data_IF_517860400957
#
_entry.id   IF_517860400957
#
_cell.length_a   1.000
_cell.length_b   1.000
_cell.length_c   1.000
_cell.angle_alpha   90.00
_cell.angle_beta   90.00
_cell.angle_gamma   90.00
#
_symmetry.space_group_name_H-M   'P 1'
#
loop_
_entity.id
_entity.type
_entity.pdbx_description
1 polymer ?
#
# COMPACT_ATOMS: atom_id res chain seq x y z
N UNK A 1 21.27 -4.32 4.98
CA UNK A 1 20.79 -3.30 6.41
C UNK A 1 21.63 -2.20 5.64
N UNK A 2 20.07 -0.98 5.58
CA UNK A 2 20.41 -0.67 5.04
C UNK A 2 19.69 0.81 6.53
N UNK A 3 20.43 2.02 6.27
CA UNK A 3 19.75 3.61 7.26
C UNK A 3 19.74 4.45 6.97
N UNK A 4 18.72 5.03 7.68
CA UNK A 4 18.89 6.47 7.06
C UNK A 4 17.65 7.27 6.27
N UNK A 5 16.66 6.20 5.87
CA UNK A 5 15.68 5.67 4.78
C UNK A 5 14.37 6.70 5.48
N UNK A 6 13.57 6.96 4.43
CA UNK A 6 12.07 7.19 5.34
C UNK A 6 11.11 7.89 3.87
N UNK A 7 10.24 7.92 4.54
CA UNK A 7 8.93 8.80 3.67
C UNK A 7 8.70 9.91 4.53
N UNK A 8 7.01 10.14 4.07
CA UNK A 8 6.77 11.82 4.69
C UNK A 8 7.30 13.04 4.12
N UNK A 9 7.84 14.11 4.78
CA UNK A 9 8.66 15.63 4.71
C UNK A 9 9.77 14.78 4.16
N UNK A 10 10.35 15.09 2.73
CA UNK A 10 12.11 14.79 2.42
C UNK A 10 12.26 13.71 2.23
N UNK A 11 11.47 12.74 1.33
CA UNK A 11 11.25 11.75 1.33
C UNK A 11 12.96 11.03 1.11
N UNK A 12 13.70 9.84 1.12
CA UNK A 12 15.18 9.73 1.77
C UNK A 12 15.68 8.14 1.21
N UNK A 13 15.63 7.78 0.70
CA UNK A 13 16.39 6.55 0.41
C UNK A 13 17.08 6.15 1.66
N UNK A 14 17.58 4.55 2.27
CA UNK A 14 17.95 4.45 3.12
C UNK A 14 19.66 4.02 1.93
N UNK A 15 20.61 4.51 3.31
CA UNK A 15 22.29 4.15 2.41
C UNK A 15 22.86 2.78 3.06
N UNK A 16 23.14 1.88 2.38
CA UNK A 16 23.47 0.49 2.85
C UNK A 16 24.72 0.57 4.25
N UNK A 17 24.26 -0.08 4.81
CA UNK A 17 25.91 -0.15 6.23
C UNK A 17 26.13 -1.39 6.08
N UNK A 18 25.57 -2.94 5.85
CA UNK A 18 25.91 -4.03 5.68
C UNK A 18 25.28 -4.20 3.96
N UNK A 19 26.18 -4.75 3.37
CA UNK A 19 25.69 -5.44 2.24
C UNK A 19 24.89 -6.81 2.68
N UNK A 20 26.02 -7.72 3.59
CA UNK A 20 25.02 -8.90 4.17
C UNK A 20 25.31 -8.74 5.37
N UNK A 21 24.86 -9.29 6.26
CA UNK A 21 24.72 -9.64 7.97
C UNK A 21 24.96 -10.72 8.11
N UNK A 22 24.89 -11.60 8.84
CA UNK A 22 24.35 -12.56 9.68
C UNK A 22 24.03 -12.13 10.45
N UNK A 23 22.53 -13.09 10.58
CA UNK A 23 21.25 -12.64 11.66
C UNK A 23 21.82 -13.05 12.50
N UNK A 24 22.56 -13.47 13.77
CA UNK A 24 22.68 -13.19 14.69
C UNK A 24 23.54 -11.96 15.08
N UNK A 25 23.90 -11.06 14.41
CA UNK A 25 24.52 -9.78 14.91
C UNK A 25 23.39 -8.81 14.40
N UNK A 26 22.14 -9.07 14.01
CA UNK A 26 20.77 -7.89 13.68
C UNK A 26 20.98 -7.18 15.17
N UNK A 27 20.83 -7.94 16.17
CA UNK A 27 20.53 -7.04 17.74
C UNK A 27 21.37 -6.28 17.96
N UNK A 28 23.08 -6.28 17.92
CA UNK A 28 24.29 -5.48 18.12
C UNK A 28 23.83 -4.48 17.04
N UNK A 29 23.33 -4.55 15.45
CA UNK A 29 23.60 -3.43 14.73
C UNK A 29 22.46 -2.62 15.03
N UNK A 30 21.44 -3.21 15.04
CA UNK A 30 20.31 -2.76 15.42
C UNK A 30 20.70 -1.48 17.36
N UNK A 31 21.18 -1.95 18.26
CA UNK A 31 21.26 -1.35 19.32
C UNK A 31 22.68 -0.43 19.48
N UNK A 32 23.14 -0.76 17.94
CA UNK A 32 24.47 0.20 17.52
C UNK A 32 23.88 1.60 17.21
N UNK A 33 22.51 1.30 16.48
CA UNK A 33 22.24 2.80 15.43
C UNK A 33 21.40 3.38 16.24
N UNK A 34 20.78 2.36 17.34
CA UNK A 34 19.56 2.91 18.62
C UNK A 34 20.72 4.06 19.41
N UNK A 35 22.05 3.34 20.12
CA UNK A 35 22.73 4.28 20.68
C UNK A 35 22.94 5.78 20.05
N UNK A 36 23.91 5.87 18.88
CA UNK A 36 23.85 6.81 18.07
C UNK A 36 23.07 7.48 18.12
N UNK A 37 21.73 7.47 17.83
CA UNK A 37 20.66 7.94 17.76
C UNK A 37 19.93 8.74 19.03
N UNK A 38 20.27 7.56 19.86
CA UNK A 38 19.86 8.45 21.57
C UNK A 38 20.42 9.69 21.88
N UNK A 39 22.00 9.37 21.04
CA UNK A 39 23.26 10.58 21.62
C UNK A 39 22.99 11.71 20.42
N UNK A 40 22.29 11.61 19.05
CA UNK A 40 22.55 12.93 18.55
C UNK A 40 20.84 13.32 17.89
N UNK A 41 20.13 12.38 18.30
CA UNK A 41 18.62 12.81 18.17
C UNK A 41 18.01 14.20 18.70
N UNK A 42 16.98 15.04 17.74
CA UNK A 42 16.94 15.91 18.38
C UNK A 42 15.54 15.86 19.00
N UNK A 43 15.46 16.14 20.18
CA UNK A 43 14.31 15.65 21.02
C UNK A 43 13.64 16.88 21.32
N UNK A 44 14.15 17.93 20.95
CA UNK A 44 13.59 18.85 21.43
C UNK A 44 12.30 19.36 20.45
N UNK A 45 12.60 19.16 19.12
CA UNK A 45 11.77 19.06 17.99
C UNK A 45 11.05 17.97 17.30
N UNK A 46 10.32 17.16 17.92
CA UNK A 46 9.99 15.78 17.87
C UNK A 46 9.59 15.78 16.25
N UNK A 47 9.34 16.87 15.47
CA UNK A 47 8.59 16.27 14.01
C UNK A 47 10.03 16.02 12.98
N UNK A 48 10.92 16.73 13.79
CA UNK A 48 12.46 16.73 12.95
C UNK A 48 13.53 15.39 13.62
N UNK A 49 12.63 14.90 14.69
CA UNK A 49 13.40 13.63 15.67
C UNK A 49 13.17 12.68 14.71
N UNK A 50 13.86 11.84 13.68
CA UNK A 50 13.99 11.12 12.66
C UNK A 50 15.31 10.81 12.20
N UNK A 51 15.84 9.62 11.87
CA UNK A 51 17.21 9.37 11.40
C UNK A 51 17.72 10.02 10.47
N UNK A 52 16.65 10.24 9.33
CA UNK A 52 17.29 11.20 7.86
C UNK A 52 17.60 12.41 8.43
N UNK A 53 16.80 13.01 9.61
CA UNK A 53 17.62 14.34 9.92
C UNK A 53 18.18 14.43 10.64
N UNK A 54 18.45 13.24 11.54
CA UNK A 54 19.50 13.82 12.30
C UNK A 54 20.90 13.24 11.38
N UNK A 55 21.30 12.07 10.24
CA UNK A 55 21.71 11.60 9.29
C UNK A 55 22.31 13.25 8.48
N UNK A 56 21.42 13.46 8.22
CA UNK A 56 21.71 15.15 7.92
C UNK A 56 21.89 15.80 8.24
N UNK A 57 21.95 16.24 9.63
CA UNK A 57 22.90 17.49 10.50
C UNK A 57 24.10 16.89 10.57
N UNK A 58 24.42 16.38 11.08
CA UNK A 58 25.89 15.15 11.11
C UNK A 58 26.58 14.88 9.99
N UNK A 59 26.16 14.43 8.79
CA UNK A 59 26.92 14.15 7.68
C UNK A 59 27.17 13.06 7.92
N UNK A 60 26.74 12.28 6.86
CA UNK A 60 26.74 10.35 6.27
C UNK A 60 28.37 10.48 7.37
N UNK A 61 29.22 10.71 6.99
CA UNK A 61 30.90 10.45 7.43
C UNK A 61 30.51 9.84 9.11
N UNK A 62 29.91 10.91 9.28
CA UNK A 62 30.66 11.41 11.07
C UNK A 62 29.95 10.24 11.41
N UNK A 63 28.22 10.57 11.01
CA UNK A 63 27.18 9.18 11.24
C UNK A 63 27.62 7.80 11.53
N UNK A 64 28.18 7.26 10.41
CA UNK A 64 29.37 6.29 10.15
C UNK A 64 29.92 5.78 11.14
N UNK A 65 31.03 6.45 11.74
CA UNK A 65 32.19 6.84 12.23
C UNK A 65 31.67 6.22 13.61
N UNK A 66 30.63 7.30 13.85
CA UNK A 66 29.99 6.94 15.24
C UNK A 66 29.16 5.50 15.41
N UNK A 67 28.65 4.88 14.02
CA UNK A 67 27.95 4.21 14.18
C UNK A 67 28.99 2.31 14.48
N UNK A 68 29.80 2.80 14.07
CA UNK A 68 30.87 2.07 13.60
C UNK A 68 31.89 1.70 14.81
N UNK A 69 32.22 3.05 15.66
CA UNK A 69 32.55 2.99 17.10
C UNK A 69 31.77 2.47 18.17
N UNK A 70 30.11 2.86 17.98
CA UNK A 70 29.64 1.81 19.41
C UNK A 70 29.41 0.25 18.71
N UNK A 71 29.13 -0.21 17.29
CA UNK A 71 29.09 -1.34 17.17
C UNK A 71 30.80 -2.45 17.61
N UNK A 72 31.37 -1.39 17.55
CA UNK A 72 32.76 -2.29 17.93
C UNK A 72 33.02 -2.12 19.64
N UNK A 73 31.91 -1.78 20.26
CA UNK A 73 32.37 -1.56 21.54
C UNK A 73 31.10 -2.56 21.98
N UNK A 74 30.42 -2.56 21.54
CA UNK A 74 29.41 -3.64 21.96
C UNK A 74 29.81 -4.78 21.72
N UNK A 75 30.47 -5.61 20.69
CA UNK A 75 30.86 -6.62 20.43
C UNK A 75 32.23 -6.66 21.12
N UNK A 76 32.69 -5.70 21.75
CA UNK A 76 34.09 -6.12 22.77
C UNK A 76 33.40 -6.28 23.91
N UNK A 77 32.59 -5.83 24.37
CA UNK A 77 31.63 -5.74 25.66
C UNK A 77 30.66 -7.18 26.00
N UNK A 78 30.40 -7.24 25.03
CA UNK A 78 29.49 -8.68 24.97
C UNK A 78 27.95 -8.58 25.62
N UNK A 79 27.61 -7.26 25.67
CA UNK A 79 26.63 -6.40 26.03
C UNK A 79 25.31 -6.97 25.64
N UNK A 80 25.49 -7.87 24.34
CA UNK A 80 23.62 -7.35 23.21
C UNK A 80 24.05 -9.28 23.05
N UNK A 81 22.96 -9.72 23.22
CA UNK A 81 22.79 -11.34 23.00
C UNK A 81 22.61 -11.69 21.69
N UNK A 82 23.14 -12.56 21.28
CA UNK A 82 23.24 -13.06 19.87
C UNK A 82 21.75 -13.66 19.47
N UNK A 83 21.30 -12.76 18.23
CA UNK A 83 20.01 -13.95 17.90
C UNK A 83 19.90 -14.98 17.23
N UNK A 84 20.16 -16.03 17.85
CA UNK A 84 20.08 -17.81 17.04
C UNK A 84 18.47 -17.92 16.46
N UNK A 85 18.54 -18.37 15.08
CA UNK A 85 17.63 -18.14 14.40
C UNK A 85 17.96 -20.01 14.24
N UNK A 86 17.09 -20.90 14.41
CA UNK A 86 16.91 -22.14 13.16
C UNK A 86 16.21 -21.96 12.45
N UNK A 87 17.14 -21.61 11.99
CA UNK A 87 17.12 -21.60 9.83
C UNK A 87 16.85 -22.68 9.16
N UNK A 88 15.65 -23.51 8.69
CA UNK A 88 15.44 -24.63 8.26
C UNK A 88 16.02 -24.28 6.85
N UNK A 89 17.55 -25.07 6.41
CA UNK A 89 17.84 -25.24 5.72
C UNK A 89 17.02 -25.35 3.73
N UNK A 90 15.84 -25.77 4.26
CA UNK A 90 15.07 -26.22 3.56
C UNK A 90 13.62 -26.42 3.80
N UNK A 91 12.92 -24.79 3.23
CA UNK A 91 11.59 -25.27 3.81
C UNK A 91 10.68 -26.52 3.42
N UNK A 92 10.37 -27.38 4.58
CA UNK A 92 9.94 -28.44 4.27
C UNK A 92 8.31 -28.45 3.59
N UNK A 93 8.15 -29.27 2.73
CA UNK A 93 6.44 -29.44 1.97
C UNK A 93 5.92 -29.40 3.50
N UNK A 94 4.30 -28.84 3.59
CA UNK A 94 3.47 -29.38 4.85
C UNK A 94 3.01 -30.83 4.57
N UNK A 95 2.60 -31.25 6.12
CA UNK A 95 1.80 -32.01 5.69
C UNK A 95 0.54 -32.21 5.53
N UNK A 96 -0.35 -33.13 4.54
CA UNK A 96 -1.84 -32.42 4.41
C UNK A 96 -2.36 -32.05 4.87
N UNK A 97 -3.47 -31.25 4.55
CA UNK A 97 -4.33 -30.34 5.19
C UNK A 97 -5.30 -31.16 6.49
N UNK A 98 -5.46 -29.78 7.44
CA UNK A 98 -5.50 -30.49 8.66
C UNK A 98 -7.19 -30.25 9.11
N UNK A 99 -7.96 -29.67 8.55
CA UNK A 99 -9.18 -29.61 8.64
C UNK A 99 -9.80 -30.04 6.94
N UNK A 100 -10.84 -29.91 7.21
CA UNK A 100 -12.20 -29.81 6.07
C UNK A 100 -12.43 -28.14 5.35
N UNK A 101 -12.63 -28.56 4.61
CA UNK A 101 -12.44 -27.07 3.75
C UNK A 101 -14.66 -26.37 4.13
N UNK A 102 -14.58 -25.49 4.72
CA UNK A 102 -16.25 -25.32 4.86
C UNK A 102 -16.90 -25.27 3.60
N UNK A 103 -17.96 -25.59 3.26
CA UNK A 103 -18.52 -25.41 1.66
C UNK A 103 -19.19 -23.71 1.41
N UNK A 104 -19.27 -23.98 -0.29
CA UNK A 104 -19.29 -22.33 -0.34
C UNK A 104 -20.75 -22.02 0.19
N UNK A 105 -21.55 -22.60 0.28
CA UNK A 105 -22.70 -22.20 1.27
C UNK A 105 -22.71 -21.92 2.63
N UNK A 106 -22.05 -22.65 3.08
CA UNK A 106 -21.60 -22.43 4.71
C UNK A 106 -20.90 -20.84 4.79
N UNK A 107 -20.13 -20.52 3.75
CA UNK A 107 -19.37 -19.55 4.00
C UNK A 107 -20.11 -18.78 3.46
N UNK A 108 -20.84 -18.34 2.50
CA UNK A 108 -22.27 -17.12 1.68
C UNK A 108 -22.90 -17.37 3.64
N UNK A 109 -23.56 -18.07 3.90
CA UNK A 109 -23.91 -17.88 5.33
C UNK A 109 -24.02 -17.01 6.11
N UNK A 110 -21.74 -17.36 6.46
CA UNK A 110 -21.46 -16.91 7.43
C UNK A 110 -20.96 -15.38 7.34
N UNK A 111 -20.72 -15.23 6.01
CA UNK A 111 -20.14 -13.81 5.64
C UNK A 111 -21.28 -13.26 5.51
N UNK A 112 -22.82 -13.30 5.28
CA UNK A 112 -23.88 -12.52 4.84
C UNK A 112 -25.10 -12.22 6.13
N UNK A 113 -24.40 -13.24 7.44
CA UNK A 113 -25.15 -13.14 8.41
C UNK A 113 -24.46 -11.90 9.62
N UNK A 114 -23.31 -11.56 9.42
CA UNK A 114 -22.18 -10.36 10.22
C UNK A 114 -22.96 -9.05 9.74
N UNK A 115 -23.86 -8.62 10.59
CA UNK A 115 -24.38 -7.21 10.46
C UNK A 115 -22.83 -6.42 10.82
N UNK A 116 -22.17 -5.82 10.20
CA UNK A 116 -21.36 -4.83 10.33
C UNK A 116 -21.99 -3.58 10.59
N UNK A 117 -21.76 -3.29 11.94
CA UNK A 117 -22.19 -1.87 12.35
C UNK A 117 -21.06 -0.84 13.20
N UNK A 118 -20.66 0.16 12.14
CA UNK A 118 -19.51 1.11 12.75
C UNK A 118 -19.64 2.43 11.70
N UNK A 119 -18.86 3.29 12.39
CA UNK A 119 -19.11 4.44 11.54
C UNK A 119 -17.89 4.03 10.22
N UNK A 120 -17.74 4.67 9.22
CA UNK A 120 -16.65 4.83 7.89
C UNK A 120 -17.02 4.10 7.14
N UNK A 121 -15.91 3.61 6.18
CA UNK A 121 -15.97 2.54 5.00
C UNK A 121 -16.55 1.92 5.53
N UNK A 122 -17.25 0.57 5.58
CA UNK A 122 -17.53 -0.67 5.67
C UNK A 122 -16.84 -1.23 4.62
N UNK A 123 -16.53 -2.52 5.15
CA UNK A 123 -16.08 -3.94 3.88
C UNK A 123 -17.35 -4.04 3.30
N UNK A 124 -17.17 -3.99 1.93
CA UNK A 124 -18.30 -4.40 0.85
C UNK A 124 -17.97 -6.08 0.52
N UNK A 125 -19.40 -6.87 1.00
CA UNK A 125 -19.60 -8.42 1.18
C UNK A 125 -20.70 -8.44 0.28
N UNK A 126 -19.73 -9.14 -1.44
CA UNK A 126 -20.57 -9.32 -2.34
C UNK A 126 -20.20 -11.01 -2.78
N UNK A 127 -20.69 -12.18 -2.35
CA UNK A 127 -20.95 -13.65 -2.44
C UNK A 127 -21.34 -13.83 -3.59
N UNK A 128 -20.31 -14.43 -4.48
CA UNK A 128 -20.38 -15.29 -5.93
C UNK A 128 -20.00 -16.75 -5.92
N UNK A 129 -21.48 -17.03 -5.65
CA UNK A 129 -21.81 -18.63 -5.64
C UNK A 129 -21.34 -19.30 -7.19
N UNK A 130 -21.55 -18.78 -7.93
CA UNK A 130 -22.02 -19.47 -9.66
C UNK A 130 -20.41 -18.44 -10.29
N UNK A 131 -19.80 -18.64 -10.16
CA UNK A 131 -18.26 -17.73 -11.27
C UNK A 131 -18.50 -18.28 -12.08
N UNK A 132 -18.10 -17.88 -13.30
CA UNK A 132 -18.04 -17.94 -14.80
C UNK A 132 -16.56 -18.58 -14.97
N UNK A 133 -16.26 -19.63 -16.31
CA UNK A 133 -15.08 -19.93 -16.25
C UNK A 133 -14.21 -18.49 -16.65
N UNK A 134 -14.57 -17.27 -17.15
CA UNK A 134 -13.67 -16.52 -17.41
C UNK A 134 -13.40 -15.33 -16.24
N UNK A 135 -14.18 -15.37 -15.29
CA UNK A 135 -13.97 -15.21 -13.34
C UNK A 135 -12.62 -15.69 -13.54
N UNK A 136 -12.93 -17.08 -13.42
CA UNK A 136 -11.67 -17.70 -12.86
C UNK A 136 -10.50 -17.40 -13.57
N UNK A 137 -10.45 -17.37 -15.19
CA UNK A 137 -9.54 -17.39 -15.76
C UNK A 137 -8.79 -16.06 -15.73
N UNK A 138 -9.12 -15.29 -15.14
CA UNK A 138 -9.00 -13.64 -14.71
C UNK A 138 -8.70 -13.61 -13.63
N UNK A 139 -9.28 -14.49 -12.36
CA UNK A 139 -8.34 -13.75 -11.41
C UNK A 139 -7.45 -14.82 -11.20
N UNK A 140 -7.19 -15.86 -11.40
CA UNK A 140 -5.74 -17.00 -11.76
C UNK A 140 -5.16 -16.13 -12.48
N UNK A 141 -4.96 -15.67 -13.11
CA UNK A 141 -3.97 -14.84 -13.89
C UNK A 141 -3.68 -13.49 -13.16
N UNK A 142 -4.12 -12.99 -12.25
CA UNK A 142 -3.70 -11.76 -11.27
C UNK A 142 -3.11 -12.49 -10.11
N UNK A 143 -4.12 -13.23 -9.56
CA UNK A 143 -3.58 -13.51 -8.14
C UNK A 143 -3.03 -14.63 -7.79
N UNK A 144 -2.78 -15.37 -9.10
CA UNK A 144 -2.05 -16.84 -8.66
C UNK A 144 -1.11 -16.97 -9.17
N UNK A 145 0.37 -17.13 -8.37
CA UNK A 145 1.73 -17.31 -8.61
C UNK A 145 2.09 -18.92 -8.83
N UNK A 146 3.07 -19.22 -9.09
CA UNK A 146 3.52 -20.59 -9.53
C UNK A 146 4.85 -20.54 -7.89
N UNK A 147 4.63 -20.95 -6.75
CA UNK A 147 5.63 -21.71 -6.28
C UNK A 147 6.53 -21.94 -6.68
N UNK A 148 8.30 -21.88 -5.64
CA UNK A 148 9.22 -22.60 -6.28
C UNK A 148 9.11 -24.04 -6.04
N UNK A 149 8.09 -24.29 -5.04
CA UNK A 149 8.14 -25.63 -5.16
C UNK A 149 7.01 -26.38 -6.52
N UNK A 150 7.42 -27.40 -7.44
CA UNK A 150 6.51 -28.26 -7.84
C UNK A 150 5.48 -28.20 -7.86
N UNK A 151 4.31 -28.02 -8.42
CA UNK A 151 2.96 -28.83 -7.91
C UNK A 151 2.08 -27.77 -6.79
N UNK A 152 2.88 -26.27 -6.40
CA UNK A 152 2.08 -25.49 -5.40
C UNK A 152 2.14 -24.39 -6.25
N UNK A 153 1.67 -23.45 -5.62
CA UNK A 153 0.64 -22.16 -5.75
C UNK A 153 1.00 -21.32 -4.66
N UNK A 154 1.23 -19.82 -4.67
CA UNK A 154 0.95 -19.11 -4.11
C UNK A 154 -0.65 -18.16 -4.35
N UNK A 155 -1.46 -18.08 -3.81
CA UNK A 155 -2.36 -17.63 -4.02
C UNK A 155 -2.18 -16.13 -3.47
N UNK A 156 -2.93 -15.31 -3.83
CA UNK A 156 -2.93 -13.79 -3.41
C UNK A 156 -4.07 -13.54 -3.14
N UNK A 157 -4.92 -12.98 -1.87
CA UNK A 157 -6.50 -12.34 -1.90
C UNK A 157 -6.46 -11.20 -1.82
N UNK A 158 -6.92 -10.31 -2.50
CA UNK A 158 -7.12 -9.12 -2.90
C UNK A 158 -8.38 -8.46 -1.77
N UNK A 159 -7.93 -7.80 -1.03
CA UNK A 159 -8.76 -6.95 0.19
C UNK A 159 -8.90 -5.86 0.00
N UNK A 160 -10.24 -5.53 -0.48
CA UNK A 160 -10.23 -3.69 -1.02
C UNK A 160 -9.89 -2.79 0.11
N UNK A 161 -9.23 -1.85 0.11
CA UNK A 161 -8.93 -0.59 0.91
C UNK A 161 -7.91 -1.61 2.22
N UNK A 162 -7.76 -3.24 2.27
CA UNK A 162 -6.98 -3.76 3.40
C UNK A 162 -8.20 -3.76 4.41
N UNK A 163 -9.51 -3.92 4.03
CA UNK A 163 -10.51 -3.69 5.04
C UNK A 163 -11.24 -5.46 5.00
N UNK A 164 -11.43 -5.80 5.59
CA UNK A 164 -12.48 -7.09 5.74
C UNK A 164 -13.27 -7.20 6.93
N UNK A 165 -14.64 -8.21 6.88
CA UNK A 165 -15.29 -7.90 8.29
C UNK A 165 -14.71 -9.49 9.01
N UNK A 166 -14.94 -9.87 9.91
CA UNK A 166 -14.37 -10.54 10.87
C UNK A 166 -14.87 -11.76 10.58
N UNK A 167 -16.36 -11.77 9.79
CA UNK A 167 -16.51 -13.55 9.27
C UNK A 167 -15.84 -13.42 7.98
N UNK A 168 -15.35 -12.59 6.95
CA UNK A 168 -14.31 -13.30 6.26
C UNK A 168 -12.83 -13.31 6.46
N UNK A 169 -12.28 -12.95 7.37
CA UNK A 169 -11.16 -13.37 8.45
C UNK A 169 -11.21 -14.91 8.90
N UNK A 170 -12.33 -15.07 9.62
CA UNK A 170 -12.25 -16.55 9.67
C UNK A 170 -12.27 -17.28 8.82
N UNK A 171 -12.96 -17.11 7.91
CA UNK A 171 -13.36 -18.17 6.52
C UNK A 171 -11.72 -18.20 5.82
N UNK A 172 -11.01 -16.95 5.32
CA UNK A 172 -9.74 -17.03 5.36
C UNK A 172 -9.13 -18.02 6.03
N UNK A 173 -8.99 -17.68 7.69
CA UNK A 173 -8.27 -18.78 8.52
C UNK A 173 -8.79 -20.23 7.73
N UNK A 174 -10.03 -20.29 8.08
CA UNK A 174 -10.27 -21.86 7.63
C UNK A 174 -9.82 -22.89 6.28
N UNK A 175 -9.85 -21.55 5.59
CA UNK A 175 -9.05 -21.62 4.05
C UNK A 175 -7.39 -21.77 3.74
N UNK A 176 -7.10 -21.52 4.63
CA UNK A 176 -5.73 -21.59 5.31
C UNK A 176 -4.89 -22.60 5.39
N UNK A 177 -5.61 -23.24 6.48
CA UNK A 177 -5.91 -24.66 7.09
C UNK A 177 -6.19 -26.02 6.14
N UNK A 178 -7.15 -25.65 5.55
CA UNK A 178 -7.54 -26.71 4.63
C UNK A 178 -6.96 -26.56 3.27
N UNK A 179 -6.33 -25.14 2.74
CA UNK A 179 -5.89 -25.63 1.23
C UNK A 179 -4.35 -25.27 1.58
N UNK A 180 -3.62 -24.92 2.20
CA UNK A 180 -2.04 -24.15 2.58
C UNK A 180 -1.06 -25.01 3.92
N UNK A 181 -0.42 -24.30 4.54
CA UNK A 181 0.59 -24.41 5.36
C UNK A 181 -0.50 -24.09 6.94
N UNK A 182 -1.64 -23.75 6.74
CA UNK A 182 -2.47 -22.67 7.87
C UNK A 182 -1.77 -21.76 8.10
N UNK A 183 -1.03 -21.42 7.43
CA UNK A 183 -0.70 -19.66 7.84
C UNK A 183 -1.01 -18.29 6.77
N UNK A 184 -1.60 -16.98 7.18
CA UNK A 184 -1.57 -16.39 6.48
C UNK A 184 -0.50 -14.86 6.42
N UNK A 185 -0.48 -14.49 4.96
CA UNK A 185 0.75 -13.53 5.28
C UNK A 185 0.16 -11.75 4.70
N UNK A 186 0.46 -11.30 5.69
CA UNK A 186 0.08 -9.80 5.00
C UNK A 186 0.79 -8.98 3.92
N UNK A 187 0.61 -8.62 2.61
CA UNK A 187 1.22 -7.75 1.74
C UNK A 187 1.41 -6.29 1.90
N UNK A 188 2.30 -5.84 1.03
CA UNK A 188 2.68 -4.45 1.46
C UNK A 188 1.62 -3.57 0.96
N UNK A 189 0.80 -4.41 0.06
CA UNK A 189 -0.44 -3.53 -0.83
C UNK A 189 -1.97 -3.92 -0.10
N UNK A 190 -1.31 -4.61 1.15
CA UNK A 190 -2.67 -4.54 1.78
C UNK A 190 -3.74 -6.11 1.88
N UNK A 191 -2.98 -6.87 1.39
CA UNK A 191 -3.76 -8.10 0.43
C UNK A 191 -2.99 -9.11 1.30
N UNK A 192 -4.11 -10.23 1.52
CA UNK A 192 -3.39 -11.67 1.86
C UNK A 192 -2.62 -12.83 0.97
N UNK A 193 -1.81 -13.29 1.34
CA UNK A 193 -1.20 -14.54 1.03
C UNK A 193 -1.19 -15.88 1.42
N UNK A 194 -1.86 -16.96 0.97
CA UNK A 194 -2.07 -18.04 1.53
C UNK A 194 -0.91 -18.56 0.21
N UNK A 195 0.27 -19.78 0.62
CA UNK A 195 1.06 -20.48 0.50
C UNK A 195 0.89 -21.99 0.00
N UNK A 196 1.30 -22.88 -0.59
CA UNK A 196 1.57 -24.44 -0.32
C UNK A 196 0.14 -24.48 -1.18
N UNK A 197 -0.73 -24.11 -1.42
CA UNK A 197 -1.73 -24.54 -2.26
C UNK A 197 -1.38 -24.90 -3.23
N UNK A 198 -1.68 -26.31 -3.10
CA UNK A 198 -2.15 -27.28 -4.14
C UNK A 198 -2.21 -27.20 -5.44
N UNK A 199 -1.45 -26.81 -6.97
CA UNK A 199 -2.31 -26.56 -8.41
C UNK A 199 -3.31 -26.92 -8.53
N UNK A 200 -3.95 -27.91 -8.27
CA UNK A 200 -5.06 -28.76 -8.60
C UNK A 200 -6.16 -28.19 -7.33
N UNK A 201 -6.31 -27.87 -6.62
CA UNK A 201 -6.88 -27.01 -5.66
C UNK A 201 -7.55 -25.77 -5.72
N UNK A 202 -6.38 -24.96 -6.80
CA UNK A 202 -6.87 -23.30 -7.09
C UNK A 202 -7.90 -23.18 -7.47
N UNK A 203 -8.35 -23.99 -7.68
CA UNK A 203 -10.23 -23.50 -8.53
C UNK A 203 -11.17 -23.76 -7.39
N UNK A 204 -11.24 -25.27 -6.12
CA UNK A 204 -12.00 -25.19 -5.76
C UNK A 204 -11.63 -23.79 -4.34
N UNK A 205 -10.54 -23.48 -4.32
CA UNK A 205 -9.98 -22.55 -3.59
C UNK A 205 -10.69 -21.01 -3.83
N UNK A 206 -10.81 -20.61 -5.00
CA UNK A 206 -11.01 -19.62 -5.68
C UNK A 206 -12.94 -19.44 -5.24
N UNK A 207 -13.39 -20.77 -5.58
CA UNK A 207 -14.97 -20.61 -5.70
C UNK A 207 -15.14 -20.57 -4.07
N UNK A 208 -14.69 -20.81 -3.29
CA UNK A 208 -14.75 -20.68 -1.79
C UNK A 208 -14.13 -18.95 -1.49
N UNK A 209 -13.35 -18.41 -1.72
CA UNK A 209 -13.42 -17.16 -1.61
C UNK A 209 -14.06 -16.47 -2.31
N UNK A 210 -14.03 -16.52 -3.93
CA UNK A 210 -15.21 -15.66 -4.33
C UNK A 210 -16.94 -15.93 -3.34
N UNK A 211 -17.23 -16.64 -2.92
CA UNK A 211 -18.34 -17.37 -1.98
C UNK A 211 -18.39 -16.69 -0.58
N UNK A 212 -17.03 -15.92 -0.09
CA UNK A 212 -16.49 -15.42 0.98
C UNK A 212 -16.54 -13.58 0.21
N UNK A 213 -17.03 -13.09 -1.01
CA UNK A 213 -16.34 -11.54 -1.57
C UNK A 213 -15.11 -11.46 -1.90
N UNK A 214 -14.13 -12.42 -1.77
CA UNK A 214 -13.16 -12.44 -1.57
C UNK A 214 -12.30 -12.67 -2.99
N UNK A 215 -13.09 -12.89 -4.45
CA UNK A 215 -13.43 -13.45 -5.44
C UNK A 215 -12.01 -12.47 -6.49
N UNK A 216 -11.92 -11.41 -5.99
CA UNK A 216 -11.42 -9.94 -6.96
C UNK A 216 -10.32 -10.55 -7.66
N UNK A 217 -10.37 -10.29 -8.95
CA UNK A 217 -9.31 -10.61 -10.37
C UNK A 217 -8.38 -9.13 -10.13
N UNK A 218 -8.29 -8.58 -8.95
CA UNK A 218 -7.09 -7.14 -8.75
C UNK A 218 -5.68 -7.10 -8.44
N UNK A 219 -5.41 -8.52 -7.93
CA UNK A 219 -4.00 -8.27 -6.95
C UNK A 219 -2.77 -8.15 -8.42
N UNK A 220 -2.24 -6.98 -7.83
CA UNK A 220 -1.09 -6.08 -8.47
C UNK A 220 -1.77 -5.56 -9.73
N UNK A 221 -3.21 -5.22 -9.99
CA UNK A 221 -3.55 -4.26 -10.80
C UNK A 221 -3.72 -2.91 -10.61
N UNK A 222 -4.03 -2.03 -11.39
CA UNK A 222 -3.77 -0.71 -11.18
C UNK A 222 -5.71 -0.20 -10.15
N UNK A 223 -6.68 -1.45 -10.02
CA UNK A 223 -7.65 -1.37 -9.39
C UNK A 223 -7.67 -2.12 -8.17
N UNK A 224 -6.14 -2.85 -7.73
CA UNK A 224 -5.65 -2.65 -6.98
C UNK A 224 -5.30 -1.67 -5.71
N UNK A 225 -6.38 -0.90 -4.75
CA UNK A 225 -5.61 0.37 -4.74
C UNK A 225 -5.52 0.48 -3.27
N UNK A 226 -4.29 0.56 -2.43
CA UNK A 226 -4.15 0.79 -1.40
C UNK A 226 -4.34 2.50 -0.51
N UNK A 227 -4.32 2.31 0.40
CA UNK A 227 -4.66 3.33 1.08
C UNK A 227 -4.31 3.43 2.65
N UNK A 228 -3.76 4.46 3.24
CA UNK A 228 -3.70 4.61 4.37
C UNK A 228 -5.43 5.15 5.45
N UNK A 229 -5.88 4.78 6.55
CA UNK A 229 -7.31 4.63 7.28
C UNK A 229 -7.44 6.23 6.60
N UNK A 230 -6.63 7.23 6.43
CA UNK A 230 -7.07 8.47 6.12
C UNK A 230 -8.35 9.92 7.72
N UNK A 231 -8.92 10.25 7.36
CA UNK A 231 -9.92 11.28 8.39
C UNK A 231 -10.78 10.01 8.72
N UNK A 232 -11.03 9.26 8.57
CA UNK A 232 -11.83 8.00 8.78
C UNK A 232 -11.32 7.77 9.97
N UNK A 233 -10.54 7.82 10.79
CA UNK A 233 -9.87 6.90 11.90
C UNK A 233 -8.51 7.98 12.50
N UNK A 234 -7.97 8.52 11.32
CA UNK A 234 -6.63 9.23 12.33
C UNK A 234 -6.03 10.68 12.29
N UNK A 235 -6.64 11.15 13.28
CA UNK A 235 -6.62 12.17 13.96
C UNK A 235 -5.79 13.81 13.01
N UNK A 236 -4.26 13.05 11.92
CA UNK A 236 -3.37 13.49 11.47
C UNK A 236 -3.77 13.86 9.99
N UNK A 237 -4.92 13.49 9.16
CA UNK A 237 -5.01 13.05 8.45
C UNK A 237 -6.06 14.49 8.07
N UNK A 238 -5.96 14.79 6.58
CA UNK A 238 -6.34 16.18 6.22
C UNK A 238 -7.64 15.34 5.42
N UNK A 239 -7.62 14.32 4.55
CA UNK A 239 -8.83 13.72 3.87
C UNK A 239 -9.07 12.43 4.11
N UNK A 240 -10.19 12.34 3.39
CA UNK A 240 -10.88 10.48 3.74
C UNK A 240 -10.16 9.83 2.72
N UNK A 241 -8.78 9.37 2.81
CA UNK A 241 -8.25 8.88 1.76
C UNK A 241 -8.83 7.29 1.32
N UNK A 242 -9.36 6.68 2.11
CA UNK A 242 -10.10 5.39 2.00
C UNK A 242 -11.36 5.95 1.45
N UNK A 243 -11.97 6.67 1.56
CA UNK A 243 -13.43 7.32 0.45
C UNK A 243 -12.75 7.70 -0.83
N UNK A 244 -11.57 8.50 -1.13
CA UNK A 244 -10.88 8.16 -2.76
C UNK A 244 -10.35 7.00 -3.15
N UNK A 245 -9.93 6.28 -1.81
CA UNK A 245 -9.85 4.63 -2.50
C UNK A 245 -11.10 3.84 -3.24
N UNK A 246 -11.79 4.17 -2.64
CA UNK A 246 -13.14 3.78 -2.70
C UNK A 246 -13.93 4.08 -4.22
N UNK A 247 -13.96 5.09 -4.34
CA UNK A 247 -14.29 5.96 -5.22
C UNK A 247 -13.60 5.26 -6.90
N UNK A 248 -12.25 5.11 -6.36
CA UNK A 248 -11.37 4.67 -7.67
C UNK A 248 -11.49 2.85 -7.92
N UNK A 249 -11.89 2.17 -6.76
CA UNK A 249 -11.89 0.83 -6.96
C UNK A 249 -13.07 0.51 -8.07
N UNK A 250 -13.89 1.41 -7.32
CA UNK A 250 -15.64 0.83 -8.12
C UNK A 250 -15.13 1.70 -9.56
N UNK A 251 -14.69 2.90 -9.98
CA UNK A 251 -14.61 3.39 -10.72
C UNK A 251 -13.63 2.51 -12.03
N UNK A 252 -12.76 1.70 -11.44
CA UNK A 252 -12.03 0.99 -12.60
C UNK A 252 -12.25 -0.22 -12.70
N UNK A 253 -13.14 -0.68 -11.75
CA UNK A 253 -13.72 -2.05 -12.05
C UNK A 253 -15.20 -1.84 -12.94
N UNK A 254 -15.69 -0.99 -13.16
CA UNK A 254 -16.41 -0.49 -14.08
C UNK A 254 -16.11 -0.50 -15.55
N UNK A 255 -14.28 -0.25 -15.86
CA UNK A 255 -13.41 -0.06 -16.67
C UNK A 255 -12.09 -0.52 -17.16
N UNK A 256 -12.46 -2.38 -17.87
CA UNK A 256 -11.80 -3.87 -17.76
C UNK A 256 -10.78 -2.83 -19.06
N UNK A 257 -11.00 -2.13 -19.57
CA UNK A 257 -10.05 -1.34 -20.73
C UNK A 257 -9.01 -0.73 -20.18
N UNK A 258 -9.26 0.34 -19.17
CA UNK A 258 -8.26 1.18 -17.95
C UNK A 258 -7.46 -0.16 -17.56
N UNK A 259 -7.85 -0.87 -16.96
CA UNK A 259 -6.98 -1.76 -16.15
C UNK A 259 -6.39 -2.64 -16.98
N UNK A 260 -6.49 -3.24 -17.93
CA UNK A 260 -5.79 -3.88 -19.33
C UNK A 260 -4.57 -2.56 -19.51
N UNK A 261 -4.80 -1.57 -20.00
CA UNK A 261 -4.00 -0.31 -20.73
C UNK A 261 -2.93 -0.09 -19.56
N UNK A 262 -3.13 -0.27 -18.01
CA UNK A 262 -2.49 0.23 -17.20
C UNK A 262 -1.41 -0.37 -16.63
N UNK A 263 -1.40 -1.52 -16.97
CA UNK A 263 0.13 -2.24 -17.07
C UNK A 263 1.16 -2.38 -15.80
N UNK A 264 0.68 -3.21 -14.61
CA UNK A 264 1.28 -3.19 -13.52
C UNK A 264 1.27 -1.76 -12.78
N UNK A 265 1.07 -0.76 -13.47
CA UNK A 265 0.97 0.86 -12.90
C UNK A 265 0.25 0.06 -11.16
N UNK A 266 0.44 1.50 -10.27
CA UNK A 266 -0.01 1.11 -9.24
C UNK A 266 -0.03 1.96 -8.09
N UNK A 267 -1.67 2.40 -7.54
CA UNK A 267 -2.15 3.89 -6.88
C UNK A 267 -2.26 3.59 -5.85
N UNK A 268 -1.47 4.22 -4.96
CA UNK A 268 -1.25 4.19 -3.39
C UNK A 268 -1.72 5.51 -2.99
N UNK A 269 -2.63 5.92 -1.51
CA UNK A 269 -2.94 6.98 -1.27
C UNK A 269 -2.61 7.06 0.09
N UNK A 270 -2.51 8.34 0.72
CA UNK A 270 -2.28 8.82 2.00
C UNK A 270 -3.58 10.14 2.41
N UNK A 271 -4.20 9.91 3.27
CA UNK A 271 -4.94 11.88 4.27
C UNK A 271 -3.89 12.95 3.81
N UNK A 272 -2.44 12.36 3.98
CA UNK A 272 -1.85 13.67 4.58
C UNK A 272 -0.32 13.25 3.86
N UNK A 273 0.97 14.36 4.60
CA UNK A 273 1.64 14.34 3.73
C UNK A 273 2.58 12.94 4.52
N UNK A 274 2.43 12.30 5.97
CA UNK A 274 3.21 11.35 6.44
C UNK A 274 3.17 10.16 5.63
N UNK A 275 2.63 10.21 4.54
CA UNK A 275 3.37 8.97 3.54
C UNK A 275 2.48 7.35 3.87
N UNK A 276 1.88 7.46 5.12
CA UNK A 276 1.64 5.72 5.67
C UNK A 276 0.74 4.82 4.60
N UNK A 277 0.33 5.57 3.78
CA UNK A 277 -0.86 4.72 2.58
C UNK A 277 0.37 4.07 1.44
N UNK A 278 1.95 5.14 1.39
CA UNK A 278 2.96 4.80 0.46
C UNK A 278 2.93 5.27 -0.34
N UNK A 279 2.59 6.42 -0.71
CA UNK A 279 1.90 7.25 -1.97
C UNK A 279 3.18 7.68 -2.15
N UNK A 280 4.28 7.94 -1.77
CA UNK A 280 5.61 8.51 -2.23
C UNK A 280 6.23 7.27 -3.29
N UNK A 281 6.15 6.18 -3.45
CA UNK A 281 6.81 5.04 -4.24
C UNK A 281 5.82 4.15 -4.89
N UNK A 282 4.74 5.29 -5.41
CA UNK A 282 3.66 4.23 -6.16
C UNK A 282 3.64 4.83 -7.55
N UNK A 283 3.53 4.59 -8.64
CA UNK A 283 3.07 4.82 -10.17
C UNK A 283 2.44 6.06 -10.00
N UNK A 284 1.31 6.13 -9.75
CA UNK A 284 0.16 7.32 -9.36
C UNK A 284 0.23 7.63 -8.05
N UNK A 285 0.80 8.36 -7.45
CA UNK A 285 0.49 8.23 -5.58
C UNK A 285 -0.63 9.66 -5.39
N UNK A 286 -1.43 9.80 -4.45
CA UNK A 286 -2.47 10.84 -3.70
C UNK A 286 -1.78 11.21 -2.86
N UNK A 287 -2.14 12.40 -2.05
CA UNK A 287 -1.39 13.04 -0.71
C UNK A 287 -2.76 13.62 -0.70
N UNK A 288 -3.35 13.76 0.33
CA UNK A 288 -4.59 14.62 0.77
C UNK A 288 -4.12 15.73 1.36
N UNK A 289 -4.75 17.38 0.70
CA UNK A 289 -4.31 18.15 1.57
C UNK A 289 -5.74 19.32 1.49
N UNK A 290 -5.77 20.35 1.76
CA UNK A 290 -6.87 21.86 1.74
C UNK A 290 -6.84 22.56 0.61
N UNK A 291 -7.16 22.48 -0.41
CA UNK A 291 -7.67 24.29 -0.86
C UNK A 291 -8.85 25.27 -0.43
N UNK A 292 -8.30 26.51 -0.14
CA UNK A 292 -9.47 27.47 0.08
C UNK A 292 -9.85 27.86 -1.17
N UNK A 293 -11.64 27.80 -1.63
CA UNK A 293 -11.83 28.60 -2.80
C UNK A 293 -13.00 29.67 -2.27
N UNK A 294 -13.41 30.66 -2.20
CA UNK A 294 -14.48 31.65 -1.69
C UNK A 294 -14.30 31.67 -0.10
N UNK A 295 -13.46 31.74 0.57
CA UNK A 295 -13.28 31.21 2.07
C UNK A 295 -13.56 29.97 2.14
N UNK A 296 -14.26 29.03 1.70
CA UNK A 296 -14.67 27.55 1.92
C UNK A 296 -13.49 26.54 2.12
N UNK A 297 -12.77 25.72 2.55
CA UNK A 297 -12.02 24.26 2.29
C UNK A 297 -12.55 23.32 1.41
N UNK A 298 -12.38 23.01 0.56
CA UNK A 298 -11.99 21.84 -0.24
C UNK A 298 -11.31 20.64 -0.32
N UNK A 299 -11.61 19.68 -0.34
CA UNK A 299 -10.62 18.55 -0.03
C UNK A 299 -9.85 18.60 -1.20
N UNK A 300 -8.90 18.09 -1.54
CA UNK A 300 -7.76 18.10 -2.49
C UNK A 300 -6.71 16.86 -2.44
N UNK A 301 -5.94 16.96 -3.43
CA UNK A 301 -4.89 15.69 -3.37
C UNK A 301 -3.93 16.46 -4.55
N UNK A 302 -2.76 16.33 -3.87
CA UNK A 302 -1.05 16.25 -4.82
C UNK A 302 -0.87 15.17 -5.27
N UNK A 303 -1.21 14.97 -6.97
CA UNK A 303 -0.78 14.00 -7.78
C UNK A 303 0.86 13.71 -7.96
N UNK A 304 0.80 12.58 -7.66
CA UNK A 304 2.28 12.24 -8.01
C UNK A 304 2.78 11.62 -8.50
N UNK A 305 3.64 11.71 -9.69
CA UNK A 305 3.99 10.02 -10.63
C UNK A 305 5.25 9.63 -10.78
N UNK A 306 5.16 8.51 -11.32
CA UNK A 306 6.85 8.01 -11.16
C UNK A 306 7.52 7.55 -10.26
N UNK A 307 6.82 7.60 -8.91
CA UNK A 307 7.43 6.51 -7.70
C UNK A 307 7.57 4.83 -8.18
N UNK A 308 8.34 4.46 -7.67
CA UNK A 308 8.42 2.78 -7.62
C UNK A 308 9.22 2.25 -6.63
N UNK A 309 9.44 0.96 -6.56
CA UNK A 309 10.32 0.25 -5.39
C UNK A 309 11.10 -0.84 -6.11
N UNK A 310 11.05 -1.04 -7.99
CA UNK A 310 11.61 -1.55 -8.78
C UNK A 310 13.46 -1.47 -8.99
N UNK A 311 14.10 -2.50 -9.44
CA UNK A 311 15.50 -2.48 -10.04
C UNK A 311 16.48 -2.38 -8.64
N UNK A 312 15.83 -2.53 -7.24
CA UNK A 312 16.94 -3.01 -6.33
C UNK A 312 16.93 -1.33 -5.44
N UNK A 313 16.37 -0.25 -5.89
CA UNK A 313 16.05 1.14 -5.34
C UNK A 313 14.89 1.79 -5.12
N UNK A 314 14.73 2.94 -4.73
CA UNK A 314 13.57 3.35 -4.55
C UNK A 314 13.34 4.96 -5.68
N UNK A 315 12.51 5.13 -6.56
CA UNK A 315 11.83 6.22 -6.62
C UNK A 315 11.08 7.16 -6.05
N UNK A 316 11.33 7.98 -5.79
CA UNK A 316 9.58 8.95 -5.24
C UNK A 316 8.98 9.78 -5.90
N UNK A 317 7.57 9.27 -5.94
CA UNK A 317 7.19 10.28 -7.03
C UNK A 317 7.15 12.10 -7.17
N UNK A 318 7.32 12.29 -8.63
CA UNK A 318 7.33 13.48 -8.97
C UNK A 318 5.60 14.27 -8.30
N UNK A 319 5.70 15.88 -7.80
CA UNK A 319 4.69 16.19 -7.64
C UNK A 319 4.36 16.84 -9.03
N UNK A 320 3.10 16.49 -9.66
CA UNK A 320 2.07 17.04 -11.02
C UNK A 320 1.31 17.92 -10.73
N UNK A 321 0.46 18.23 -10.12
CA UNK A 321 -1.15 18.89 -10.07
C UNK A 321 -1.47 18.63 -8.73
N UNK A 322 -2.37 19.85 -8.42
CA UNK A 322 -3.46 19.88 -7.27
C UNK A 322 -4.66 19.19 -7.24
N UNK A 323 -5.30 18.55 -7.57
CA UNK A 323 -6.62 18.24 -7.85
C UNK A 323 -7.75 18.27 -7.01
N UNK A 324 -9.07 18.60 -7.13
CA UNK A 324 -10.11 18.49 -6.09
C UNK A 324 -10.45 17.07 -6.29
N UNK A 325 -10.83 16.50 -4.79
CA UNK A 325 -11.03 14.76 -4.39
C UNK A 325 -12.22 14.49 -5.41
N UNK A 326 -12.77 15.23 -6.21
CA UNK A 326 -13.99 14.53 -6.88
C UNK A 326 -13.57 14.48 -8.58
N UNK A 327 -12.61 15.18 -8.94
CA UNK A 327 -11.88 15.24 -10.18
C UNK A 327 -10.97 14.07 -10.01
N UNK A 328 -10.53 13.34 -9.47
CA UNK A 328 -9.26 12.12 -8.81
C UNK A 328 -9.85 11.33 -10.45
N UNK A 329 -10.56 10.19 -10.31
CA UNK A 329 -10.89 9.45 -11.34
C UNK A 329 -10.48 9.77 -12.61
N UNK A 330 -10.89 11.39 -13.37
CA UNK A 330 -10.93 12.08 -14.79
C UNK A 330 -9.12 11.61 -14.88
N UNK A 331 -8.31 12.08 -13.87
CA UNK A 331 -7.28 12.21 -13.84
C UNK A 331 -6.35 10.85 -13.96
N UNK A 332 -7.10 9.96 -13.25
CA UNK A 332 -6.73 8.23 -13.14
C UNK A 332 -6.52 7.91 -14.94
N UNK A 333 -7.67 8.17 -15.47
CA UNK A 333 -8.10 7.72 -16.76
C UNK A 333 -7.16 8.49 -17.69
N UNK A 334 -6.90 9.92 -17.68
CA UNK A 334 -6.19 10.82 -18.61
C UNK A 334 -4.48 10.20 -18.27
N UNK A 335 -4.11 9.55 -17.18
CA UNK A 335 -2.84 9.34 -16.93
C UNK A 335 -2.59 7.89 -17.74
N UNK A 336 -3.71 7.11 -17.38
CA UNK A 336 -3.13 5.72 -18.23
C UNK A 336 -3.38 5.86 -19.53
N UNK A 337 -4.74 6.87 -20.26
CA UNK A 337 -4.73 6.88 -21.20
C UNK A 337 -3.24 7.51 -21.92
N UNK A 338 -2.52 8.61 -21.47
CA UNK A 338 -1.20 8.89 -22.09
C UNK A 338 -0.56 8.09 -21.89
N UNK A 339 -0.13 7.32 -21.09
CA UNK A 339 0.59 5.85 -20.51
C UNK A 339 0.59 5.01 -21.68
N UNK A 340 -0.90 4.67 -22.40
CA UNK A 340 -1.33 3.99 -23.25
C UNK A 340 -0.82 4.53 -24.33
N UNK A 341 -0.68 5.49 -24.62
CA UNK A 341 -0.83 6.30 -26.23
C UNK A 341 0.80 6.81 -26.47
N UNK A 342 1.52 6.93 -25.40
CA UNK A 342 3.07 7.44 -25.08
C UNK A 342 4.39 6.60 -24.77
N UNK A 343 3.63 5.46 -24.09
CA UNK A 343 4.95 4.36 -23.96
C UNK A 343 5.84 3.77 -25.28
N UNK A 344 7.26 3.82 -24.55
CA UNK A 344 7.80 2.57 -25.80
C UNK A 344 7.62 1.31 -26.13
N UNK A 345 7.26 0.43 -26.41
CA UNK A 345 7.46 -1.15 -26.86
C UNK A 345 8.20 -1.84 -25.02
N UNK A 346 7.57 -2.31 -24.67
CA UNK A 346 7.71 -3.18 -23.43
C UNK A 346 8.31 -1.92 -22.59
N UNK A 347 7.94 -0.96 -22.19
CA UNK A 347 8.00 -0.12 -21.31
C UNK A 347 6.80 -0.26 -20.22
N UNK A 348 7.19 0.17 -18.46
CA UNK A 348 6.27 -0.53 -17.64
C UNK A 348 5.91 0.97 -17.31
N UNK A 349 4.51 1.27 -16.86
CA UNK A 349 3.65 2.26 -16.18
C UNK A 349 4.83 3.31 -15.52
N UNK A 350 5.67 2.25 -14.16
CA UNK A 350 6.60 3.28 -13.71
C UNK A 350 8.21 3.56 -14.66
N UNK A 351 8.13 3.08 -15.33
CA UNK A 351 9.75 3.61 -16.25
C UNK A 351 9.03 4.79 -16.69
N UNK A 352 7.69 4.82 -17.57
CA UNK A 352 7.38 5.75 -17.92
C UNK A 352 6.98 6.64 -17.29
N UNK A 353 6.42 7.08 -16.43
CA UNK A 353 6.06 7.93 -15.28
C UNK A 353 7.46 8.47 -14.91
N UNK A 354 8.37 7.30 -14.30
CA UNK A 354 9.87 7.96 -14.12
C UNK A 354 10.24 8.88 -15.43
N UNK A 355 9.98 8.49 -17.04
CA UNK A 355 11.10 9.43 -17.29
C UNK A 355 10.21 11.01 -17.94
N UNK A 356 8.74 10.69 -18.24
CA UNK A 356 7.97 11.53 -18.77
C UNK A 356 8.15 13.03 -17.61
N UNK A 357 7.99 13.87 -18.47
CA UNK A 357 8.32 15.29 -17.27
C UNK A 357 7.24 15.74 -16.95
N UNK A 358 7.24 16.26 -15.69
CA UNK A 358 6.14 16.86 -14.86
C UNK A 358 5.64 17.69 -15.57
N UNK A 359 5.98 18.60 -16.35
CA UNK A 359 5.61 19.55 -16.98
C UNK A 359 4.30 19.41 -17.90
N UNK A 360 5.09 17.80 -18.90
CA UNK A 360 3.53 17.56 -19.87
C UNK A 360 2.84 16.75 -18.70
N UNK A 361 2.66 15.76 -17.71
CA UNK A 361 1.69 15.77 -16.95
C UNK A 361 1.23 16.58 -16.49
N UNK A 362 1.86 18.05 -16.07
CA UNK A 362 0.73 19.16 -15.89
C UNK A 362 0.15 20.02 -16.54
N UNK A 363 0.11 19.79 -17.73
CA UNK A 363 -0.35 20.28 -18.46
C UNK A 363 -2.10 19.55 -19.37
N UNK A 364 -1.61 17.77 -18.97
CA UNK A 364 -2.71 17.15 -19.39
C UNK A 364 -3.59 17.09 -18.47
N UNK A 365 -3.53 18.16 -16.80
CA UNK A 365 -4.25 18.01 -15.91
C UNK A 365 -4.37 19.65 -15.52
N UNK A 366 -4.07 20.46 -16.24
CA UNK A 366 -4.06 21.90 -16.36
C UNK A 366 -5.49 22.14 -16.42
N UNK A 367 -6.84 21.69 -16.88
CA UNK A 367 -8.15 21.77 -16.57
C UNK A 367 -8.37 21.33 -15.35
N UNK A 368 -8.44 20.18 -14.91
CA UNK A 368 -8.64 19.54 -13.86
C UNK A 368 -8.70 20.26 -12.55
N UNK A 369 -6.96 20.61 -12.65
CA UNK A 369 -6.98 21.72 -11.51
C UNK A 369 -7.76 22.99 -10.89
N UNK A 370 -8.05 23.97 -12.25
CA UNK A 370 -8.26 25.35 -12.15
C UNK A 370 -9.84 24.91 -11.54
N UNK A 371 -10.62 25.65 -10.50
CA UNK A 371 -11.83 25.86 -9.79
C UNK A 371 -11.77 26.93 -9.41
N UNK A 372 -12.99 27.47 -9.31
CA UNK A 372 -13.27 28.94 -8.76
C UNK A 372 -14.73 28.77 -8.01
N UNK A 373 -15.11 30.07 -6.93
CA UNK A 373 -15.90 29.72 -6.49
C UNK A 373 -16.98 30.01 -7.13
N UNK A 374 -17.28 30.07 -8.66
CA UNK A 374 -18.36 30.57 -9.43
C UNK A 374 -18.59 29.07 -10.07
N UNK A 375 -17.40 28.27 -10.03
CA UNK A 375 -17.86 26.55 -11.08
C UNK A 375 -17.72 25.34 -9.69
N UNK A 376 -17.28 26.00 -8.26
CA UNK A 376 -17.15 24.32 -7.25
C UNK A 376 -19.08 24.49 -7.02
N UNK A 377 -19.52 23.00 -7.28
CA UNK A 377 -20.66 22.81 -7.00
C UNK A 377 -20.43 22.96 -5.10
N UNK A 378 -21.65 22.43 -4.38
CA UNK A 378 -22.17 22.14 -3.13
C UNK A 378 -21.07 21.03 -2.61
N UNK A 379 -21.35 19.71 -3.38
CA UNK A 379 -20.42 18.47 -3.00
C UNK A 379 -18.79 18.80 -2.96
N UNK A 380 -18.24 19.76 -3.66
CA UNK A 380 -17.13 20.15 -4.19
C UNK A 380 -16.63 20.26 -2.64
N UNK A 381 -17.16 21.12 -1.55
CA UNK A 381 -17.15 21.52 -0.10
C UNK A 381 -17.36 20.22 0.87
N UNK A 382 -17.50 19.23 0.52
CA UNK A 382 -18.13 17.88 1.35
C UNK A 382 -16.55 16.69 0.62
N UNK A 383 -16.02 16.16 1.58
CA UNK A 383 -15.15 14.96 1.67
C UNK A 383 -14.98 13.66 1.26
N UNK A 384 -15.01 13.08 0.47
CA UNK A 384 -15.58 11.58 0.11
C UNK A 384 -16.07 10.62 1.41
N UNK A 385 -16.97 10.08 0.89
CA UNK A 385 -17.95 9.12 1.78
C UNK A 385 -18.45 10.31 2.89
N UNK A 386 -18.51 11.27 2.90
CA UNK A 386 -18.61 12.09 4.11
C UNK A 386 -19.76 12.92 4.10
N UNK A 387 -20.70 13.44 4.73
CA UNK A 387 -21.91 14.34 4.47
C UNK A 387 -22.04 15.74 5.28
N UNK A 388 -21.23 15.80 6.00
CA UNK A 388 -20.74 17.13 6.29
C UNK A 388 -19.46 18.21 5.67
N UNK A 389 -19.94 19.43 5.39
CA UNK A 389 -19.22 20.63 5.09
C UNK A 389 -17.55 20.45 5.35
N UNK A 390 -16.59 19.89 4.15
CA UNK A 390 -15.26 19.63 4.77
C UNK A 390 -14.83 20.47 5.62
N UNK A 391 -14.11 20.33 6.92
CA UNK A 391 -13.36 21.09 8.03
C UNK A 391 -12.59 20.39 8.56
N UNK A 392 -11.24 20.18 7.67
CA UNK A 392 -10.24 19.91 8.07
C UNK A 392 -9.44 20.22 9.70
N UNK A 393 -9.96 19.44 10.39
CA UNK A 393 -8.75 19.70 11.90
C UNK A 393 -7.47 19.25 11.81
N UNK A 394 -6.58 20.32 11.27
CA UNK A 394 -5.16 19.22 11.12
C UNK A 394 -4.84 19.66 12.70
N UNK A 395 -4.50 18.42 13.25
CA UNK A 395 -3.62 18.47 14.82
C UNK A 395 -2.06 18.26 14.74
N UNK A 396 -1.50 18.97 14.99
CA UNK A 396 0.19 18.71 15.49
C UNK A 396 0.56 17.96 15.75
N UNK A 397 0.96 16.76 15.10
CA UNK A 397 1.37 15.38 15.05
C UNK A 397 2.89 15.52 14.55
N UNK A 398 3.18 14.60 15.15
CA UNK A 398 5.46 14.46 15.14
C UNK A 398 4.97 14.59 13.63
N UNK A 399 4.71 13.97 12.60
CA UNK A 399 4.75 14.05 11.27
C UNK A 399 4.18 15.96 10.95
N UNK A 400 3.39 16.37 11.11
CA UNK A 400 2.86 17.57 10.43
C UNK A 400 4.01 18.82 10.51
N UNK A 401 4.60 18.99 9.14
CA UNK A 401 5.37 20.28 9.56
C UNK A 401 4.76 20.61 7.94
#
# INVERSE_FOLDING_TARGET
VTAGGGTALMCTEGAAIHEFLPTSEIFRVAEAILRVFHRYGDYQHKQRNRMKFMIKSLGWARWRDEYDRELAGIRLRGEVPTLEIDTPADEAMPSAPRSESPSTVEITARVTSGRVKGPGIMPVVVPVLNSRDEDYSRWRASNVLAQKQFGYAIVEVTVPLGDMTSAQMRVVGDLAKAYGDGTVRVTMDQNLVLRWVKSGDVRALYARLAAAGLGLADAGSVADVASCPGAESCRLAVTQSRGLGRLLEDHLRGRPDLIAAADGARIKISGCPNGCGQHHVATIGFQGSVRRIGGRAVPQYFVMVGGGTEHGGASFGRLAAKIPARRIPDVVDRLIEMYSREKNEGESATSFFGRVSVEHVRLTLADLEKMTAADALPDDYVDLAESAEFAPEVMDGECSA
#
